data_IF_577377118559
#
_entry.id   IF_577377118559
#
_cell.length_a   1.000
_cell.length_b   1.000
_cell.length_c   1.000
_cell.angle_alpha   90.00
_cell.angle_beta   90.00
_cell.angle_gamma   90.00
#
_symmetry.space_group_name_H-M   'P 1'
#
loop_
_entity.id
_entity.type
_entity.pdbx_description
1 polymer ?
#
# COMPACT_ATOMS: atom_id res chain seq x y z
N UNK A 1 -14.13 19.65 30.39
CA UNK A 1 -13.53 19.68 29.57
C UNK A 1 -15.20 18.15 28.94
N UNK A 2 -15.96 17.91 27.56
CA UNK A 2 -16.38 17.71 27.06
C UNK A 2 -16.07 16.56 26.43
N UNK A 3 -16.70 15.47 26.31
CA UNK A 3 -15.96 14.25 25.13
C UNK A 3 -17.63 13.67 25.52
N UNK A 4 -17.42 13.34 24.03
CA UNK A 4 -18.76 12.67 23.21
C UNK A 4 -17.72 11.38 22.90
N UNK A 5 -19.22 10.52 23.06
CA UNK A 5 -18.46 9.09 23.00
C UNK A 5 -19.24 8.81 21.30
N UNK A 6 -18.71 7.19 20.70
CA UNK A 6 -19.30 7.06 19.89
C UNK A 6 -20.70 6.42 19.74
N UNK A 7 -21.41 6.37 20.59
CA UNK A 7 -23.10 6.26 20.87
C UNK A 7 -23.46 7.67 20.98
N UNK A 8 -23.05 8.67 21.11
CA UNK A 8 -23.43 10.23 20.82
C UNK A 8 -23.43 10.81 22.08
N UNK A 9 -23.03 10.09 22.96
CA UNK A 9 -23.21 10.06 24.68
C UNK A 9 -22.08 11.15 24.93
N UNK A 10 -22.38 12.25 25.67
CA UNK A 10 -21.92 13.36 26.43
C UNK A 10 -21.23 13.16 27.88
N UNK A 11 -19.96 13.32 27.98
CA UNK A 11 -19.38 12.76 29.59
C UNK A 11 -18.75 14.66 29.94
N UNK A 12 -18.78 15.12 31.29
CA UNK A 12 -18.39 16.15 31.41
C UNK A 12 -17.08 16.09 32.81
N UNK A 13 -16.12 16.52 32.50
CA UNK A 13 -14.98 15.99 33.38
C UNK A 13 -14.50 17.63 33.81
N UNK A 14 -14.29 17.86 35.23
CA UNK A 14 -13.16 18.91 35.42
C UNK A 14 -12.19 19.06 35.48
N UNK A 15 -11.13 17.74 35.28
CA UNK A 15 -9.69 17.92 35.14
C UNK A 15 -9.56 16.51 33.81
N UNK A 16 -8.54 17.06 33.53
CA UNK A 16 -8.11 15.83 32.60
C UNK A 16 -7.87 14.72 32.72
N UNK A 17 -7.93 13.69 32.42
CA UNK A 17 -8.14 12.71 32.17
C UNK A 17 -7.20 11.49 31.38
N UNK A 18 -6.41 10.77 31.69
CA UNK A 18 -6.43 9.34 30.34
C UNK A 18 -7.10 8.87 29.65
N UNK A 19 -7.27 8.14 28.65
CA UNK A 19 -7.84 7.37 27.98
C UNK A 19 -8.32 6.59 28.49
N UNK A 20 -7.56 5.78 29.27
CA UNK A 20 -7.67 4.88 30.32
C UNK A 20 -8.38 4.98 31.48
N UNK A 21 -8.79 6.12 32.39
CA UNK A 21 -9.10 6.37 33.12
C UNK A 21 -10.23 6.99 32.86
N UNK A 22 -10.65 7.52 31.45
CA UNK A 22 -11.68 7.59 30.91
C UNK A 22 -12.94 5.96 30.69
N UNK A 23 -12.20 5.55 30.12
CA UNK A 23 -13.16 3.76 30.17
C UNK A 23 -13.31 3.58 31.22
N UNK A 24 -12.38 3.50 32.64
CA UNK A 24 -12.38 3.37 33.75
C UNK A 24 -13.53 3.57 34.82
N UNK A 25 -13.65 4.88 34.01
CA UNK A 25 -15.47 5.47 35.09
C UNK A 25 -16.51 5.69 33.84
N UNK A 26 -16.32 4.68 32.49
CA UNK A 26 -17.25 4.47 31.85
C UNK A 26 -18.29 2.93 32.38
N UNK A 27 -16.79 1.81 32.52
CA UNK A 27 -17.53 0.90 32.91
C UNK A 27 -15.65 0.00 33.56
N UNK A 28 -15.62 -0.60 34.49
CA UNK A 28 -14.25 -1.44 34.59
C UNK A 28 -14.32 -2.64 33.51
N UNK A 29 -15.26 -3.07 33.04
CA UNK A 29 -14.79 -4.09 31.97
C UNK A 29 -14.66 -3.84 30.38
N UNK A 30 -14.90 -2.36 30.07
CA UNK A 30 -14.58 -1.74 29.02
C UNK A 30 -12.32 -1.68 29.41
N UNK A 31 -12.60 -0.92 30.65
CA UNK A 31 -10.89 -0.32 30.90
C UNK A 31 -10.12 -2.00 30.65
N UNK A 32 -11.05 -3.03 31.34
CA UNK A 32 -9.94 -4.24 31.35
C UNK A 32 -9.55 -4.49 29.55
N UNK A 33 -10.70 -4.48 29.24
CA UNK A 33 -10.38 -4.92 27.25
C UNK A 33 -9.72 -3.62 26.34
N UNK A 34 -9.79 -2.57 27.08
CA UNK A 34 -9.49 -0.98 26.15
C UNK A 34 -7.91 -1.03 25.61
N UNK A 35 -7.36 -1.09 24.73
CA UNK A 35 -6.26 -1.06 24.41
C UNK A 35 -5.54 0.52 23.49
N UNK A 36 -6.22 1.12 23.39
CA UNK A 36 -6.36 2.37 22.35
C UNK A 36 -7.27 3.06 22.78
N UNK A 37 -7.05 4.30 22.50
CA UNK A 37 -8.01 5.44 21.92
C UNK A 37 -8.53 6.10 20.75
N UNK A 38 -9.38 6.86 20.06
CA UNK A 38 -9.70 7.45 19.02
C UNK A 38 -9.97 8.55 19.26
N UNK A 39 -9.16 9.48 19.13
CA UNK A 39 -9.70 11.00 19.47
C UNK A 39 -9.82 11.67 17.97
N UNK A 40 -10.87 12.37 17.75
CA UNK A 40 -11.20 13.07 16.30
C UNK A 40 -10.66 12.08 14.98
N UNK A 41 -10.64 11.00 14.83
CA UNK A 41 -10.12 10.42 14.20
C UNK A 41 -9.03 9.62 14.65
N UNK A 42 -8.00 10.13 15.06
CA UNK A 42 -6.81 9.37 15.08
C UNK A 42 -6.76 8.56 16.36
N UNK A 43 -5.53 7.42 16.27
CA UNK A 43 -5.44 5.92 17.44
C UNK A 43 -4.50 7.00 18.41
N UNK A 44 -4.71 7.15 19.09
CA UNK A 44 -4.10 7.37 20.29
C UNK A 44 -3.29 6.02 20.89
N UNK A 45 -2.61 6.06 22.33
CA UNK A 45 -2.54 5.38 23.32
C UNK A 45 -3.12 5.58 24.54
N UNK A 46 -3.51 4.49 24.89
CA UNK A 46 -4.73 4.50 25.87
C UNK A 46 -4.05 5.26 27.18
N UNK A 47 -2.86 5.90 27.02
CA UNK A 47 -2.60 6.46 28.49
C UNK A 47 -2.73 8.30 27.97
N UNK A 48 -2.69 7.97 26.74
CA UNK A 48 -2.89 9.72 26.33
C UNK A 48 -3.79 10.74 27.10
N UNK A 49 -3.45 11.73 27.88
CA UNK A 49 -3.98 12.54 28.53
C UNK A 49 -5.27 13.56 27.44
N UNK A 50 -6.56 12.97 27.95
CA UNK A 50 -7.27 14.23 27.34
C UNK A 50 -7.33 15.72 27.81
N UNK A 51 -7.27 16.46 27.60
CA UNK A 51 -7.13 18.04 28.26
C UNK A 51 -8.48 18.67 27.78
N UNK A 52 -8.91 18.66 26.69
CA UNK A 52 -9.75 19.47 25.69
C UNK A 52 -10.97 19.18 24.99
N UNK A 53 -12.10 19.63 24.55
CA UNK A 53 -13.32 18.85 24.01
C UNK A 53 -12.98 17.98 22.80
N UNK A 54 -13.45 16.69 23.14
CA UNK A 54 -13.56 16.41 21.64
C UNK A 54 -14.29 15.20 21.59
N UNK A 55 -13.84 14.19 20.08
CA UNK A 55 -14.69 13.24 20.09
C UNK A 55 -13.72 11.82 20.62
N UNK A 56 -14.12 10.58 21.49
CA UNK A 56 -13.54 9.49 22.01
C UNK A 56 -14.40 8.49 21.86
N UNK A 57 -13.53 7.78 20.86
CA UNK A 57 -14.09 6.40 20.94
C UNK A 57 -12.90 5.19 21.37
N UNK A 58 -13.22 4.19 22.83
CA UNK A 58 -12.28 3.40 23.10
C UNK A 58 -12.27 2.07 22.17
N UNK A 59 -10.91 2.17 21.75
CA UNK A 59 -10.84 0.96 21.28
C UNK A 59 -10.70 -0.54 21.65
N UNK A 60 -10.76 -1.88 21.27
CA UNK A 60 -10.46 -3.22 22.12
C UNK A 60 -9.79 -3.96 20.93
N UNK A 61 -9.32 -5.14 21.40
CA UNK A 61 -8.62 -5.88 20.29
C UNK A 61 -9.70 -6.25 19.03
N UNK A 62 -10.97 -6.30 18.97
CA UNK A 62 -12.29 -6.19 18.51
C UNK A 62 -12.26 -4.98 17.24
N UNK A 63 -11.45 -3.99 17.67
CA UNK A 63 -11.56 -3.20 16.08
C UNK A 63 -10.53 -3.07 15.29
N UNK A 64 -10.73 -3.14 14.28
CA UNK A 64 -9.91 -3.32 13.24
C UNK A 64 -8.59 -1.88 13.28
N UNK A 65 -8.87 -0.63 14.02
CA UNK A 65 -8.25 0.51 14.33
C UNK A 65 -7.31 -0.11 15.52
N UNK A 66 -7.33 -0.98 16.34
CA UNK A 66 -6.74 -1.51 16.93
C UNK A 66 -5.71 -2.68 16.64
N UNK A 67 -5.66 -3.28 15.62
CA UNK A 67 -4.47 -4.13 15.30
C UNK A 67 -3.11 -3.25 14.98
N UNK A 68 -3.25 -2.37 14.68
CA UNK A 68 -2.07 -1.53 14.49
C UNK A 68 -1.25 -1.41 15.98
N UNK A 69 -1.88 -1.14 17.24
CA UNK A 69 -1.13 -1.34 18.57
C UNK A 69 -0.87 -2.61 18.75
N UNK A 70 -1.45 -3.71 18.67
CA UNK A 70 -1.21 -5.11 19.28
C UNK A 70 0.11 -5.11 17.88
N UNK A 71 0.08 -5.05 16.80
CA UNK A 71 1.30 -5.61 16.09
C UNK A 71 2.71 -4.95 16.48
N UNK A 72 1.94 -2.95 16.74
CA UNK A 72 3.17 -2.92 17.07
C UNK A 72 3.80 -3.08 18.62
N UNK A 73 3.11 -3.37 19.23
CA UNK A 73 3.01 -4.15 20.82
C UNK A 73 4.25 -5.55 20.34
N UNK A 74 3.74 -6.48 19.82
CA UNK A 74 4.15 -7.39 19.22
C UNK A 74 5.83 -7.22 18.61
N UNK A 75 5.64 -6.25 17.93
CA UNK A 75 7.31 -6.13 17.70
C UNK A 75 8.25 -5.85 18.65
N UNK A 76 7.80 -4.84 19.52
CA UNK A 76 8.80 -4.88 20.53
C UNK A 76 8.98 -6.40 21.32
N UNK A 77 7.97 -6.65 21.69
CA UNK A 77 8.05 -8.49 22.01
C UNK A 77 9.40 -9.12 21.52
N UNK A 78 9.14 -8.85 20.12
CA UNK A 78 10.19 -9.18 19.18
C UNK A 78 11.70 -9.03 19.13
N UNK A 79 11.69 -7.49 19.28
CA UNK A 79 13.15 -6.84 19.65
C UNK A 79 13.52 -7.00 20.89
N UNK A 80 12.95 -7.82 21.84
CA UNK A 80 13.16 -7.89 23.03
C UNK A 80 13.42 -9.20 23.12
N UNK A 81 12.75 -10.63 22.74
CA UNK A 81 13.20 -11.39 22.69
C UNK A 81 14.68 -11.56 21.49
N UNK A 82 15.15 -10.79 20.55
CA UNK A 82 15.99 -11.04 20.02
C UNK A 82 17.31 -10.58 20.57
N UNK A 83 17.00 -9.43 21.70
CA UNK A 83 18.27 -9.07 22.64
C UNK A 83 18.33 -9.85 23.42
N UNK A 84 18.03 -10.66 24.01
CA UNK A 84 17.56 -11.77 24.80
C UNK A 84 18.35 -12.74 24.30
N UNK A 85 18.61 -13.49 23.17
CA UNK A 85 18.92 -14.51 22.46
C UNK A 85 20.99 -14.15 21.70
N UNK A 86 20.15 -12.46 21.32
CA UNK A 86 21.82 -11.94 20.69
C UNK A 86 21.79 -10.79 21.29
N UNK A 87 22.89 -10.72 22.50
CA UNK A 87 22.94 -9.49 23.23
C UNK A 87 23.92 -8.28 22.03
N UNK A 88 24.67 -8.73 21.25
CA UNK A 88 24.64 -7.78 20.35
C UNK A 88 24.55 -7.14 19.07
N UNK A 89 22.99 -7.43 19.30
CA UNK A 89 21.99 -7.08 18.42
C UNK A 89 22.22 -5.46 18.19
N UNK A 90 21.77 -4.54 17.21
CA UNK A 90 21.84 -3.16 17.21
C UNK A 90 20.56 -2.91 16.43
N UNK A 91 19.33 -2.14 17.17
CA UNK A 91 18.17 -2.14 16.74
C UNK A 91 17.85 -0.93 15.99
N UNK A 92 16.88 -1.04 14.93
CA UNK A 92 16.89 0.37 14.20
C UNK A 92 15.06 0.55 14.40
N UNK A 93 14.28 0.49 13.45
CA UNK A 93 13.13 0.93 13.16
C UNK A 93 12.07 -0.59 12.95
N UNK A 94 11.12 -0.61 14.11
CA UNK A 94 10.12 -1.44 14.00
C UNK A 94 8.86 -1.28 13.70
N UNK A 95 7.46 -0.66 12.75
CA UNK A 95 6.54 -0.48 12.78
C UNK A 95 5.71 -1.30 12.48
N UNK A 96 4.43 -0.80 12.68
CA UNK A 96 3.47 -2.01 12.09
C UNK A 96 3.33 -2.04 10.85
N UNK A 97 2.91 -2.90 10.09
CA UNK A 97 2.24 -2.43 8.49
C UNK A 97 0.68 -3.35 8.17
N UNK A 98 0.48 -3.17 7.24
CA UNK A 98 -1.19 -3.53 7.06
C UNK A 98 -1.58 -5.19 7.55
N UNK A 99 -0.40 -5.81 7.35
CA UNK A 99 -1.19 -7.57 7.66
C UNK A 99 0.17 -7.75 8.18
N UNK A 100 0.96 -7.06 9.14
CA UNK A 100 1.64 -7.70 10.00
C UNK A 100 2.69 -6.40 10.62
N UNK A 101 4.17 -6.83 11.19
CA UNK A 101 5.42 -6.02 11.45
C UNK A 101 6.42 -6.58 10.67
N UNK A 102 7.82 -5.38 11.15
CA UNK A 102 9.14 -5.92 10.88
C UNK A 102 9.71 -5.56 11.99
N UNK A 103 10.66 -5.88 11.88
CA UNK A 103 12.02 -4.83 12.98
C UNK A 103 13.39 -5.28 11.83
N UNK A 104 13.93 -3.94 11.95
CA UNK A 104 15.62 -3.91 11.35
C UNK A 104 16.90 -4.09 12.16
N UNK A 105 17.41 -4.86 11.77
CA UNK A 105 18.47 -5.06 12.71
C UNK A 105 19.76 -4.99 12.33
N UNK A 106 20.71 -4.66 13.32
CA UNK A 106 21.70 -5.21 12.64
C UNK A 106 22.41 -6.21 13.68
N UNK A 107 22.61 -7.44 12.66
CA UNK A 107 23.23 -8.93 13.30
C UNK A 107 24.73 -8.95 13.38
N UNK A 108 25.78 -9.50 14.51
CA UNK A 108 27.01 -9.90 14.11
C UNK A 108 27.28 -10.78 13.05
N UNK A 109 26.33 -12.12 13.39
CA UNK A 109 26.39 -13.72 12.89
C UNK A 109 24.59 -13.45 11.94
N UNK A 110 24.43 -13.27 10.46
CA UNK A 110 22.94 -13.48 10.02
C UNK A 110 22.43 -14.46 10.85
N UNK A 111 20.82 -14.11 10.82
CA UNK A 111 19.74 -15.12 11.21
C UNK A 111 19.34 -15.90 9.76
N UNK A 112 19.10 -17.10 9.91
CA UNK A 112 18.75 -18.05 9.11
C UNK A 112 16.95 -18.21 9.60
N UNK A 113 16.00 -18.75 8.99
CA UNK A 113 14.73 -19.31 9.26
C UNK A 113 14.97 -20.61 10.32
N UNK A 114 15.95 -21.49 11.02
CA UNK A 114 16.31 -21.99 11.96
C UNK A 114 15.85 -21.51 13.03
N UNK A 115 16.14 -19.94 13.33
CA UNK A 115 16.56 -19.21 14.36
C UNK A 115 14.89 -18.67 14.96
N UNK A 116 13.86 -19.21 13.66
CA UNK A 116 12.26 -18.76 13.57
C UNK A 116 11.72 -18.98 15.41
N UNK A 117 11.77 -20.37 15.43
CA UNK A 117 11.27 -20.97 16.44
C UNK A 117 11.96 -21.16 18.20
N UNK A 118 13.32 -20.33 18.09
CA UNK A 118 13.70 -19.80 19.13
C UNK A 118 13.29 -18.75 19.37
N UNK A 119 13.11 -17.61 18.27
CA UNK A 119 12.46 -16.63 18.68
C UNK A 119 11.11 -16.32 19.38
N UNK A 120 10.48 -17.35 18.82
CA UNK A 120 9.22 -17.14 18.96
C UNK A 120 9.17 -18.10 20.69
N UNK A 121 9.40 -19.07 20.58
CA UNK A 121 10.03 -19.50 21.98
C UNK A 121 10.11 -18.61 23.05
N UNK A 122 10.62 -17.65 22.97
CA UNK A 122 11.49 -16.19 23.52
C UNK A 122 9.76 -15.38 23.94
N UNK A 123 9.62 -15.30 22.94
CA UNK A 123 8.67 -14.02 22.56
C UNK A 123 7.46 -14.51 23.74
N UNK A 124 7.34 -15.98 23.57
CA UNK A 124 5.78 -16.80 24.27
C UNK A 124 6.42 -16.71 26.26
N UNK A 125 7.75 -16.62 26.13
CA UNK A 125 8.24 -16.34 27.83
C UNK A 125 7.81 -15.13 28.30
N UNK A 126 7.89 -14.33 27.24
CA UNK A 126 7.99 -12.32 27.77
C UNK A 126 6.43 -12.00 27.51
N UNK A 127 5.78 -12.55 26.85
CA UNK A 127 4.08 -12.53 27.05
C UNK A 127 3.55 -13.26 28.43
N UNK A 128 3.98 -13.75 28.78
CA UNK A 128 3.89 -14.93 30.10
C UNK A 128 4.70 -14.24 31.33
N UNK A 129 5.44 -13.54 31.37
CA UNK A 129 5.63 -12.78 32.08
C UNK A 129 4.86 -11.33 33.22
N UNK A 130 4.11 -10.88 31.46
CA UNK A 130 3.15 -10.20 31.76
C UNK A 130 3.91 -8.58 32.03
N UNK A 131 4.76 -8.07 31.58
CA UNK A 131 6.08 -6.97 31.65
C UNK A 131 4.68 -5.51 31.54
N UNK A 132 4.64 -4.86 32.50
CA UNK A 132 3.66 -3.75 32.20
C UNK A 132 4.74 -2.78 31.11
N UNK A 133 3.89 -2.24 30.06
CA UNK A 133 4.76 -0.79 28.75
C UNK A 133 4.26 0.19 29.80
N UNK A 134 5.50 1.31 29.66
CA UNK A 134 5.67 2.07 30.58
C UNK A 134 6.00 3.11 29.30
N UNK A 135 5.30 4.50 29.57
CA UNK A 135 5.97 5.24 28.29
C UNK A 135 6.23 6.65 29.29
N UNK A 136 7.43 6.65 28.85
CA UNK A 136 8.07 8.07 29.69
C UNK A 136 9.19 8.65 27.82
N UNK A 137 9.73 10.18 28.65
CA UNK A 137 9.97 11.42 27.85
C UNK A 137 11.51 11.51 28.23
N UNK A 138 12.42 12.16 27.16
CA UNK A 138 13.91 12.63 27.77
C UNK A 138 14.31 13.65 26.85
N UNK A 139 14.53 14.68 27.34
CA UNK A 139 15.39 15.94 26.58
C UNK A 139 16.44 15.55 25.58
N UNK A 140 16.64 16.07 24.43
CA UNK A 140 17.01 15.68 23.56
C UNK A 140 18.83 14.60 23.50
N UNK A 141 19.13 15.70 24.55
CA UNK A 141 20.90 15.42 25.05
C UNK A 141 20.19 13.93 25.89
N UNK A 142 19.83 14.33 26.96
CA UNK A 142 19.65 12.68 27.60
C UNK A 142 19.03 11.73 27.09
N UNK A 143 17.99 12.10 26.12
CA UNK A 143 17.56 10.90 25.00
C UNK A 143 19.28 10.44 24.26
N UNK A 144 19.66 10.97 23.47
CA UNK A 144 20.95 10.90 23.00
C UNK A 144 21.92 10.08 23.52
N UNK A 145 22.33 10.86 25.01
CA UNK A 145 23.58 10.25 25.72
C UNK A 145 22.28 8.54 26.55
N UNK A 146 21.56 8.50 26.54
CA UNK A 146 20.18 7.38 26.72
C UNK A 146 20.93 6.02 26.07
N UNK A 147 20.47 6.37 24.46
CA UNK A 147 20.40 5.47 23.59
C UNK A 147 22.20 5.39 23.50
N UNK A 148 22.88 6.04 23.03
CA UNK A 148 24.47 5.62 23.17
C UNK A 148 24.76 4.85 24.44
N UNK A 149 24.24 5.13 25.76
CA UNK A 149 24.72 3.92 26.67
C UNK A 149 24.41 2.60 26.76
N UNK A 150 23.12 2.21 26.11
CA UNK A 150 22.60 1.22 25.58
C UNK A 150 23.22 0.71 24.09
N UNK A 151 24.17 1.15 23.86
CA UNK A 151 24.66 0.68 22.20
C UNK A 151 23.69 1.03 21.26
N UNK A 152 22.64 1.54 21.47
CA UNK A 152 21.87 1.52 19.86
C UNK A 152 22.22 2.84 19.09
N UNK A 153 22.89 2.83 18.14
CA UNK A 153 23.68 3.81 17.33
C UNK A 153 22.68 4.58 16.32
N UNK A 154 21.43 3.42 15.78
CA UNK A 154 20.35 3.67 14.92
C UNK A 154 19.42 4.72 15.78
N UNK A 155 19.16 4.11 16.67
CA UNK A 155 18.14 5.38 17.59
C UNK A 155 19.02 6.68 17.52
N UNK A 156 20.51 6.84 18.05
CA UNK A 156 21.15 7.75 18.43
C UNK A 156 20.47 8.76 16.66
N UNK A 157 21.25 8.19 15.57
CA UNK A 157 20.47 9.01 14.52
C UNK A 157 19.25 9.49 14.26
N UNK A 158 18.11 8.39 14.42
CA UNK A 158 17.06 9.36 14.71
C UNK A 158 16.64 9.80 15.60
N UNK A 159 16.89 10.11 16.67
CA UNK A 159 16.93 11.38 17.64
C UNK A 159 17.59 12.39 17.17
N UNK A 160 18.83 12.25 16.33
CA UNK A 160 19.43 13.08 15.70
C UNK A 160 18.89 14.03 14.69
N UNK A 161 17.76 13.31 13.97
CA UNK A 161 17.19 13.52 12.80
C UNK A 161 16.06 14.34 13.09
N UNK A 162 15.55 14.18 14.34
CA UNK A 162 14.10 14.37 14.64
C UNK A 162 13.89 16.26 14.76
N UNK A 163 12.99 16.98 14.09
CA UNK A 163 13.06 18.14 14.60
C UNK A 163 13.22 18.82 15.76
N UNK A 164 13.62 20.47 15.96
CA UNK A 164 13.84 20.85 17.43
C UNK A 164 12.62 21.21 18.04
N UNK A 165 12.17 20.56 19.22
CA UNK A 165 10.93 20.90 19.91
C UNK A 165 10.12 19.56 20.00
N UNK A 166 10.84 18.75 19.28
CA UNK A 166 9.79 17.49 19.39
C UNK A 166 9.65 16.68 20.16
N UNK A 167 8.31 15.78 21.09
CA UNK A 167 8.71 15.25 21.71
C UNK A 167 9.49 13.76 21.87
N UNK A 168 10.34 13.44 22.66
CA UNK A 168 11.27 12.40 22.51
C UNK A 168 10.50 11.35 23.51
N UNK A 169 9.92 10.58 22.98
CA UNK A 169 9.11 9.56 23.72
C UNK A 169 10.38 7.84 23.80
N UNK A 170 10.02 7.31 24.86
CA UNK A 170 10.15 5.56 24.83
C UNK A 170 9.00 5.00 25.98
N UNK A 171 9.61 3.55 25.11
CA UNK A 171 8.64 2.51 25.97
C UNK A 171 9.50 1.33 26.08
N UNK A 172 9.03 1.50 27.98
CA UNK A 172 9.81 -0.17 28.56
C UNK A 172 9.05 -0.80 28.91
N UNK A 173 9.43 -2.27 28.94
CA UNK A 173 8.91 -3.41 29.30
C UNK A 173 10.20 -4.27 29.48
N UNK A 174 9.93 -4.14 30.99
CA UNK A 174 11.00 -4.89 31.94
C UNK A 174 12.71 -4.18 31.79
N UNK A 175 12.96 -5.08 31.04
CA UNK A 175 14.88 -4.36 30.89
C UNK A 175 14.78 -4.00 29.46
N UNK A 176 14.11 -4.12 28.48
CA UNK A 176 14.22 -3.76 26.80
C UNK A 176 13.34 -2.37 27.72
N UNK A 177 13.87 -1.26 26.38
CA UNK A 177 13.69 -0.09 26.35
C UNK A 177 13.90 0.27 24.66
N UNK A 178 12.81 0.68 24.14
CA UNK A 178 13.06 1.32 22.78
C UNK A 178 12.90 2.87 22.44
N UNK A 179 13.05 3.50 21.39
CA UNK A 179 12.98 4.87 20.92
C UNK A 179 11.46 4.50 20.38
N UNK A 180 10.19 5.58 20.63
CA UNK A 180 9.19 5.20 20.05
C UNK A 180 8.30 5.98 20.43
N UNK A 181 7.10 6.59 18.93
CA UNK A 181 6.14 7.63 19.66
C UNK A 181 5.15 6.73 20.18
N UNK A 182 5.02 5.36 19.88
CA UNK A 182 3.36 4.43 20.68
C UNK A 182 2.68 4.76 19.09
N UNK A 183 0.97 4.03 19.43
CA UNK A 183 0.96 3.99 20.66
C UNK A 183 0.95 2.11 20.79
N UNK A 184 1.34 1.59 21.66
CA UNK A 184 1.27 0.57 22.45
C UNK A 184 0.09 -0.03 23.38
N UNK A 185 0.12 -1.08 23.58
CA UNK A 185 -1.07 -1.91 24.44
C UNK A 185 -0.30 -1.84 26.37
N UNK A 186 -0.88 -2.28 27.02
CA UNK A 186 -0.66 -1.62 28.60
C UNK A 186 0.37 -2.80 29.44
N UNK A 187 0.12 -4.08 28.36
CA UNK A 187 1.41 -5.11 28.80
C UNK A 187 1.52 -6.09 27.57
N UNK A 188 2.70 -6.88 27.57
CA UNK A 188 3.28 -7.65 26.73
C UNK A 188 2.19 -9.06 26.96
N UNK A 189 1.20 -9.40 27.87
CA UNK A 189 0.73 -10.33 27.88
C UNK A 189 -0.60 -10.39 26.95
N UNK A 190 -1.11 -8.99 26.67
CA UNK A 190 -1.83 -8.59 25.80
C UNK A 190 -1.96 -9.14 24.65
N UNK A 191 -0.38 -9.30 23.93
CA UNK A 191 -0.25 -10.03 22.66
C UNK A 191 -1.13 -10.67 22.15
N UNK A 192 -0.52 -11.45 23.55
CA UNK A 192 -1.70 -13.27 23.35
C UNK A 192 -0.45 -14.43 22.28
N UNK A 193 -0.98 -15.27 21.82
CA UNK A 193 -0.51 -15.95 21.76
C UNK A 193 -0.64 -16.58 20.20
N UNK A 194 -1.57 -15.55 19.07
CA UNK A 194 -1.37 -15.41 18.07
C UNK A 194 -0.57 -15.03 17.21
N UNK A 195 0.93 -15.08 17.04
CA UNK A 195 1.64 -14.32 16.40
C UNK A 195 2.35 -15.06 15.30
N UNK A 196 3.21 -15.00 14.32
CA UNK A 196 4.17 -15.96 13.48
C UNK A 196 5.29 -15.13 13.43
N UNK A 197 6.41 -15.62 13.16
CA UNK A 197 7.89 -14.67 12.33
C UNK A 197 7.53 -15.54 11.20
N UNK A 198 7.20 -14.70 9.86
CA UNK A 198 7.12 -15.15 8.61
C UNK A 198 8.43 -15.19 7.92
N UNK A 199 9.15 -14.06 7.67
CA UNK A 199 10.41 -13.95 6.72
C UNK A 199 11.53 -13.60 7.29
N UNK A 200 12.86 -13.55 6.69
CA UNK A 200 14.07 -12.81 6.46
C UNK A 200 14.40 -11.97 5.27
N UNK A 201 14.26 -10.50 5.37
CA UNK A 201 14.72 -10.04 4.21
C UNK A 201 15.99 -8.92 4.34
N UNK A 202 16.60 -8.28 3.35
CA UNK A 202 17.64 -7.44 3.65
C UNK A 202 17.23 -6.15 3.37
N UNK A 203 17.59 -5.33 4.15
CA UNK A 203 17.10 -4.23 3.99
C UNK A 203 18.27 -2.95 4.21
N UNK A 204 18.02 -2.02 3.03
CA UNK A 204 19.15 -1.00 3.39
C UNK A 204 18.75 -0.24 4.32
N UNK A 205 19.61 0.36 5.15
CA UNK A 205 19.26 1.85 5.96
C UNK A 205 19.00 3.05 5.68
N UNK A 206 17.79 3.16 5.99
CA UNK A 206 17.26 4.67 5.28
C UNK A 206 16.36 4.09 3.66
N UNK A 207 16.47 3.31 3.49
CA UNK A 207 16.26 2.71 1.81
C UNK A 207 17.38 3.23 0.83
N UNK A 208 18.97 3.35 1.33
CA UNK A 208 19.69 3.78 0.63
C UNK A 208 20.60 2.76 0.40
N UNK A 209 21.22 2.40 -0.82
CA UNK A 209 22.03 0.98 -0.93
C UNK A 209 23.29 1.78 -0.64
N UNK A 210 23.54 2.98 -0.53
CA UNK A 210 25.04 2.93 0.08
C UNK A 210 25.39 2.92 1.62
N UNK A 211 24.10 2.48 2.27
CA UNK A 211 24.00 2.61 3.87
C UNK A 211 24.16 1.39 4.30
N UNK A 212 24.30 0.55 5.22
CA UNK A 212 24.62 -0.66 5.66
C UNK A 212 23.55 -1.79 6.04
N UNK A 213 23.58 -2.77 5.13
CA UNK A 213 22.63 -3.49 5.06
C UNK A 213 21.98 -4.55 5.99
N UNK A 214 20.56 -3.90 6.70
CA UNK A 214 20.37 -4.75 7.81
C UNK A 214 19.52 -5.99 7.64
N UNK A 215 19.23 -6.63 8.61
CA UNK A 215 18.20 -7.85 8.75
C UNK A 215 17.25 -7.13 9.12
N UNK A 216 15.89 -7.45 7.84
CA UNK A 216 14.45 -7.04 8.32
C UNK A 216 14.14 -8.71 8.88
N UNK A 217 13.00 -8.66 10.06
CA UNK A 217 12.63 -9.40 10.23
C UNK A 217 10.92 -9.23 10.62
N UNK A 218 10.55 -9.94 9.49
CA UNK A 218 8.83 -10.01 9.75
C UNK A 218 7.70 -11.06 10.14
N UNK A 219 7.12 -10.30 10.67
CA UNK A 219 6.33 -11.10 11.45
C UNK A 219 4.34 -11.18 11.62
N UNK A 220 3.64 -11.48 11.99
CA UNK A 220 2.21 -10.95 11.69
C UNK A 220 1.65 -11.34 13.20
N UNK A 221 0.69 -10.97 13.85
CA UNK A 221 -0.08 -10.95 15.04
C UNK A 221 -1.15 -10.84 14.96
N UNK A 222 -2.38 -11.34 15.57
CA UNK A 222 -3.46 -11.20 15.75
C UNK A 222 -4.46 -11.17 16.31
N UNK A 223 -5.34 -10.83 16.84
CA UNK A 223 -6.38 -11.27 18.62
C UNK A 223 -6.68 -12.40 18.50
N UNK A 224 -6.87 -13.29 17.83
CA UNK A 224 -7.08 -14.76 17.97
C UNK A 224 -6.43 -15.93 17.55
N UNK A 225 -6.34 -17.06 17.44
CA UNK A 225 -5.77 -18.48 17.04
C UNK A 225 -6.02 -18.30 14.91
N UNK A 226 -7.32 -18.18 15.27
CA UNK A 226 -7.81 -19.14 14.30
C UNK A 226 -7.81 -17.65 13.20
N UNK A 227 -8.08 -16.87 13.41
CA UNK A 227 -7.10 -15.47 12.38
C UNK A 227 -5.85 -15.66 12.11
N UNK A 228 -5.30 -16.07 13.04
CA UNK A 228 -3.82 -16.44 12.65
C UNK A 228 -3.61 -17.85 11.72
N UNK A 229 -4.33 -18.72 11.65
CA UNK A 229 -4.47 -19.99 11.05
C UNK A 229 -5.31 -19.65 9.78
N UNK A 230 -5.84 -18.49 10.02
CA UNK A 230 -6.54 -17.96 8.39
C UNK A 230 -5.68 -17.64 7.66
N UNK A 231 -4.97 -16.66 8.08
CA UNK A 231 -3.72 -15.52 7.33
C UNK A 231 -2.87 -16.52 7.08
N UNK A 232 -2.17 -17.79 7.55
CA UNK A 232 -1.67 -18.41 7.31
C UNK A 232 -1.60 -19.37 5.82
N UNK A 233 -2.79 -20.12 6.44
CA UNK A 233 -3.32 -20.49 5.06
C UNK A 233 -3.46 -20.49 3.67
N UNK A 234 -4.20 -18.79 3.86
CA UNK A 234 -4.02 -18.02 2.90
C UNK A 234 -2.54 -17.42 2.17
N UNK A 235 -1.88 -17.72 3.20
CA UNK A 235 -0.54 -16.85 2.38
C UNK A 235 0.29 -18.38 1.98
N UNK A 236 -0.34 -19.65 2.95
CA UNK A 236 0.48 -21.02 1.73
C UNK A 236 -0.57 -21.13 0.36
N UNK A 237 -1.47 -20.61 0.44
CA UNK A 237 -2.41 -21.01 -0.72
C UNK A 237 -1.61 -20.23 -2.03
N UNK A 238 -1.32 -18.66 -1.73
CA UNK A 238 -1.20 -17.80 -2.59
C UNK A 238 0.22 -18.26 -2.95
N UNK A 239 1.49 -18.53 -2.27
CA UNK A 239 2.58 -19.12 -2.58
C UNK A 239 2.41 -20.08 -3.14
N UNK A 240 1.02 -21.44 -3.38
CA UNK A 240 1.19 -22.05 -4.17
C UNK A 240 0.59 -21.98 -5.92
N UNK A 241 -0.04 -20.42 -5.21
CA UNK A 241 -0.80 -19.25 -6.47
C UNK A 241 0.47 -18.59 -7.35
N UNK A 242 1.54 -18.55 -6.76
CA UNK A 242 2.20 -17.54 -7.29
C UNK A 242 2.61 -17.97 -8.49
N UNK A 243 2.50 -16.71 -9.90
CA UNK A 243 2.21 -16.97 -11.02
C UNK A 243 3.86 -17.35 -11.52
N UNK A 244 4.94 -16.57 -11.13
CA UNK A 244 6.34 -17.19 -11.74
C UNK A 244 6.38 -18.88 -11.11
N UNK A 245 6.10 -19.03 -10.03
CA UNK A 245 6.22 -20.55 -9.72
C UNK A 245 5.09 -20.91 -10.91
N UNK A 246 4.36 -21.01 -11.28
CA UNK A 246 3.36 -21.77 -12.66
C UNK A 246 3.76 -21.55 -13.21
N UNK A 247 4.16 -20.36 -13.88
CA UNK A 247 4.77 -19.52 -15.11
C UNK A 247 5.85 -20.83 -15.65
N UNK A 248 6.27 -20.86 -14.64
CA UNK A 248 8.02 -21.86 -15.07
C UNK A 248 7.57 -23.02 -14.64
N UNK A 249 6.76 -23.57 -14.02
CA UNK A 249 6.33 -25.24 -13.64
C UNK A 249 5.80 -25.93 -15.14
N UNK A 250 4.49 -24.98 -15.46
CA UNK A 250 3.78 -24.82 -16.61
C UNK A 250 4.63 -24.28 -18.08
N UNK A 251 6.11 -23.61 -18.41
CA UNK A 251 6.56 -23.26 -19.64
C UNK A 251 5.53 -22.09 -20.39
N UNK A 252 5.29 -21.28 -19.35
CA UNK A 252 4.34 -20.33 -20.25
C UNK A 252 4.92 -19.15 -20.09
N UNK A 253 5.84 -18.55 -19.43
CA UNK A 253 6.78 -17.16 -19.77
C UNK A 253 8.59 -17.69 -19.07
N UNK A 254 8.90 -16.87 -19.62
CA UNK A 254 10.72 -16.90 -18.79
C UNK A 254 10.67 -15.30 -18.90
N UNK A 255 11.84 -15.24 -18.51
CA UNK A 255 12.59 -13.70 -17.70
C UNK A 255 14.37 -14.10 -18.11
N UNK A 256 14.77 -13.35 -18.91
CA UNK A 256 15.96 -13.55 -19.62
C UNK A 256 16.97 -12.03 -19.20
N UNK A 257 18.35 -12.59 -18.81
CA UNK A 257 19.12 -11.25 -18.20
C UNK A 257 19.52 -10.46 -19.95
N UNK A 258 19.35 -10.90 -21.16
CA UNK A 258 19.40 -9.72 -22.35
C UNK A 258 18.27 -8.49 -22.30
N UNK A 259 17.39 -8.67 -21.35
CA UNK A 259 15.99 -8.38 -20.99
C UNK A 259 15.42 -8.23 -19.91
N UNK A 260 15.80 -7.40 -18.62
CA UNK A 260 16.00 -7.46 -17.26
C UNK A 260 14.35 -6.90 -17.23
N UNK A 261 13.33 -7.85 -16.52
CA UNK A 261 11.96 -6.72 -16.84
C UNK A 261 10.93 -6.99 -17.76
N UNK A 262 11.43 -7.72 -19.14
CA UNK A 262 10.87 -7.62 -20.35
C UNK A 262 10.23 -9.49 -20.37
N UNK A 263 9.39 -9.50 -19.83
CA UNK A 263 8.70 -11.22 -20.07
C UNK A 263 8.56 -11.96 -21.53
N UNK A 264 9.25 -12.74 -21.78
CA UNK A 264 9.31 -13.95 -22.98
C UNK A 264 8.30 -15.02 -23.11
N UNK A 265 7.05 -14.68 -23.62
CA UNK A 265 6.02 -15.64 -23.59
C UNK A 265 6.57 -16.70 -24.74
N UNK A 266 6.12 -17.87 -24.11
CA UNK A 266 6.73 -19.29 -24.57
C UNK A 266 5.90 -19.97 -25.36
N UNK A 267 5.42 -20.73 -26.16
CA UNK A 267 3.92 -21.48 -26.96
C UNK A 267 3.05 -21.94 -25.71
N UNK A 268 3.02 -22.65 -24.94
CA UNK A 268 1.95 -22.36 -24.28
C UNK A 268 1.27 -21.26 -23.17
N UNK A 269 2.18 -20.33 -23.13
CA UNK A 269 1.69 -19.15 -23.16
C UNK A 269 1.35 -17.99 -23.96
N UNK A 270 1.56 -18.34 -24.96
CA UNK A 270 0.95 -17.95 -26.09
C UNK A 270 -0.43 -18.32 -26.42
N UNK A 271 -0.82 -19.90 -26.35
CA UNK A 271 -1.85 -19.87 -26.04
C UNK A 271 -2.89 -19.29 -25.11
N UNK A 272 -2.96 -19.32 -23.92
CA UNK A 272 -3.00 -18.38 -22.53
C UNK A 272 -3.46 -17.41 -23.19
N UNK A 273 -2.16 -16.44 -23.58
CA UNK A 273 -2.62 -14.92 -23.71
C UNK A 273 -3.48 -14.96 -25.11
N UNK A 274 -3.90 -15.71 -26.35
CA UNK A 274 -4.54 -15.19 -27.16
C UNK A 274 -5.88 -15.97 -26.95
N UNK A 275 -6.09 -16.51 -26.01
CA UNK A 275 -7.61 -16.64 -25.39
C UNK A 275 -8.17 -15.68 -24.68
N UNK A 276 -7.58 -14.90 -23.59
CA UNK A 276 -7.71 -13.93 -23.31
C UNK A 276 -7.49 -12.74 -24.56
N UNK A 277 -7.04 -12.36 -25.10
CA UNK A 277 -7.03 -11.65 -26.78
C UNK A 277 -8.37 -11.92 -27.48
N UNK A 278 -8.58 -12.88 -27.72
CA UNK A 278 -9.97 -13.40 -28.56
C UNK A 278 -11.18 -12.99 -27.82
N UNK A 279 -11.23 -13.33 -26.19
CA UNK A 279 -11.90 -12.87 -25.20
C UNK A 279 -12.28 -11.52 -24.98
N UNK A 280 -11.42 -10.87 -25.12
CA UNK A 280 -10.71 -9.54 -25.09
C UNK A 280 -11.84 -8.79 -26.59
N UNK A 281 -11.95 -9.27 -27.80
CA UNK A 281 -12.06 -8.54 -28.83
C UNK A 281 -13.24 -8.76 -29.23
N UNK A 282 -13.96 -9.95 -28.13
CA UNK A 282 -15.42 -10.35 -28.63
C UNK A 282 -16.46 -9.80 -27.41
N UNK A 283 -15.75 -9.28 -26.56
CA UNK A 283 -16.21 -8.16 -25.51
C UNK A 283 -16.38 -7.03 -26.28
N UNK A 284 -15.19 -6.73 -26.58
CA UNK A 284 -15.29 -5.32 -27.15
C UNK A 284 -16.05 -5.04 -28.05
N UNK A 285 -16.04 -5.37 -28.99
CA UNK A 285 -17.34 -5.63 -30.53
C UNK A 285 -18.29 -5.58 -30.20
N UNK A 286 -18.98 -6.54 -29.14
CA UNK A 286 -20.17 -6.46 -28.48
C UNK A 286 -20.82 -4.86 -27.87
N UNK A 287 -19.70 -4.25 -26.94
CA UNK A 287 -19.91 -3.20 -26.71
C UNK A 287 -19.67 -1.81 -27.80
N UNK A 288 -19.21 -2.22 -29.01
CA UNK A 288 -19.62 -1.08 -30.02
C UNK A 288 -17.98 -0.29 -29.67
N UNK A 289 -17.13 -1.13 -29.14
CA UNK A 289 -15.45 -0.55 -29.74
C UNK A 289 -15.21 -1.30 -30.82
N UNK A 290 -14.17 -0.14 -31.65
CA UNK A 290 -13.70 -0.69 -33.15
C UNK A 290 -12.18 -1.41 -32.37
N UNK A 291 -11.17 -1.99 -32.85
CA UNK A 291 -10.30 -1.94 -32.87
C UNK A 291 -8.96 -0.96 -33.53
N UNK A 292 -8.30 -0.68 -32.95
CA UNK A 292 -7.12 0.57 -33.48
C UNK A 292 -5.40 -0.39 -33.07
N UNK A 293 -4.57 0.26 -34.31
CA UNK A 293 -3.31 -0.19 -33.90
C UNK A 293 -2.32 0.98 -33.64
N UNK A 294 -1.94 1.49 -32.90
CA UNK A 294 -0.81 2.54 -32.97
C UNK A 294 1.05 1.96 -33.16
N UNK A 295 1.58 2.78 -33.74
CA UNK A 295 2.88 2.88 -33.52
C UNK A 295 3.74 2.75 -32.22
N UNK A 296 4.28 1.72 -32.08
CA UNK A 296 4.92 1.52 -31.00
C UNK A 296 6.49 2.69 -30.82
N UNK A 297 7.01 3.43 -31.49
CA UNK A 297 8.30 4.09 -31.56
C UNK A 297 7.26 5.61 -32.59
N UNK A 298 7.51 7.02 -31.78
CA UNK A 298 6.84 8.20 -32.54
C UNK A 298 7.84 9.21 -32.01
N UNK A 299 7.70 10.03 -32.57
CA UNK A 299 8.63 11.83 -32.80
C UNK A 299 8.40 12.08 -31.47
N UNK A 300 9.52 13.09 -31.17
CA UNK A 300 9.15 13.66 -29.34
C UNK A 300 8.46 14.82 -29.62
N UNK A 301 8.49 15.46 -30.92
CA UNK A 301 7.16 16.56 -31.12
C UNK A 301 5.76 16.17 -30.41
N UNK A 302 5.57 14.54 -30.96
CA UNK A 302 4.11 14.02 -30.13
C UNK A 302 4.27 14.18 -28.82
N UNK A 303 4.93 13.70 -27.75
CA UNK A 303 4.99 13.32 -26.49
C UNK A 303 5.43 14.73 -26.01
N UNK A 304 6.01 16.11 -26.31
CA UNK A 304 5.79 17.46 -25.77
C UNK A 304 4.70 18.04 -26.21
N UNK A 305 3.64 17.83 -26.89
CA UNK A 305 2.66 18.42 -27.48
C UNK A 305 1.34 17.93 -26.46
N UNK A 306 1.44 16.42 -26.24
CA UNK A 306 0.38 15.56 -25.09
C UNK A 306 1.24 16.00 -23.41
N UNK A 307 2.23 16.43 -23.24
CA UNK A 307 2.52 17.07 -22.09
C UNK A 307 3.59 15.85 -21.06
N UNK A 308 3.74 14.39 -22.05
CA UNK A 308 4.35 13.30 -21.41
C UNK A 308 5.83 13.46 -21.33
N UNK A 309 6.57 14.39 -22.53
CA UNK A 309 7.78 14.33 -22.03
C UNK A 309 8.23 15.27 -21.23
N UNK A 310 7.91 16.17 -20.63
CA UNK A 310 7.56 17.09 -19.08
C UNK A 310 7.14 16.25 -18.04
N UNK A 311 5.92 15.63 -17.85
CA UNK A 311 5.90 14.29 -16.65
C UNK A 311 6.21 13.34 -16.86
N UNK A 312 6.42 12.61 -17.78
CA UNK A 312 6.71 11.44 -17.87
C UNK A 312 8.31 11.01 -18.06
N UNK A 313 9.19 11.74 -18.60
CA UNK A 313 10.47 11.03 -19.14
C UNK A 313 10.98 10.14 -18.49
N UNK A 314 11.18 9.91 -16.98
CA UNK A 314 11.75 9.08 -16.43
C UNK A 314 11.63 7.95 -16.62
N UNK A 315 10.32 7.94 -17.10
CA UNK A 315 10.15 6.02 -17.31
C UNK A 315 10.01 5.92 -18.86
N UNK A 316 10.10 6.82 -20.10
CA UNK A 316 10.15 6.57 -20.79
C UNK A 316 11.79 5.99 -21.39
N UNK A 317 11.81 5.09 -22.48
CA UNK A 317 12.99 4.69 -23.48
C UNK A 317 13.00 5.63 -24.68
N UNK A 318 14.02 6.14 -25.01
CA UNK A 318 13.99 7.45 -25.79
C UNK A 318 15.55 6.81 -26.78
N UNK A 319 15.42 7.20 -27.72
CA UNK A 319 16.21 7.50 -29.21
C UNK A 319 16.30 8.36 -30.02
N UNK A 320 17.51 8.44 -30.77
CA UNK A 320 17.97 9.28 -31.17
C UNK A 320 18.23 8.26 -33.03
N UNK A 321 17.30 8.62 -34.11
CA UNK A 321 16.97 8.36 -35.21
C UNK A 321 17.32 9.41 -36.01
N UNK A 322 18.62 9.36 -37.25
CA UNK A 322 18.80 10.73 -38.24
C UNK A 322 18.61 11.92 -37.57
N UNK A 323 19.59 11.92 -36.16
CA UNK A 323 19.54 13.31 -35.92
C UNK A 323 18.36 13.52 -34.92
N UNK A 324 17.64 13.01 -35.04
CA UNK A 324 15.63 13.43 -33.99
C UNK A 324 15.12 12.54 -33.08
N UNK A 325 14.82 12.97 -32.00
CA UNK A 325 14.81 12.47 -30.59
C UNK A 325 12.92 11.56 -31.26
N UNK A 326 13.33 10.59 -30.78
CA UNK A 326 12.03 9.91 -30.55
C UNK A 326 11.71 9.09 -29.02
N UNK A 327 10.77 8.79 -29.03
CA UNK A 327 10.76 7.72 -27.52
C UNK A 327 9.58 6.25 -28.53
N UNK A 328 9.69 5.27 -27.51
CA UNK A 328 9.03 3.83 -27.16
C UNK A 328 7.98 4.50 -26.62
N UNK A 329 6.79 4.01 -26.66
CA UNK A 329 5.44 4.46 -26.42
C UNK A 329 5.22 3.87 -24.70
N UNK A 330 5.32 4.75 -24.00
CA UNK A 330 4.93 4.31 -22.55
C UNK A 330 3.12 4.44 -22.19
N UNK A 331 2.40 4.84 -22.91
CA UNK A 331 1.07 5.09 -23.20
C UNK A 331 0.40 4.80 -24.67
N UNK A 332 -0.52 5.05 -25.03
CA UNK A 332 -1.25 4.59 -26.18
C UNK A 332 -2.13 5.70 -26.82
N UNK A 333 -2.47 6.75 -25.42
CA UNK A 333 -3.42 8.36 -25.38
C UNK A 333 -2.72 9.20 -26.76
N UNK A 334 -1.70 9.52 -26.83
CA UNK A 334 -1.14 10.11 -28.06
C UNK A 334 -1.55 9.82 -29.32
N UNK A 335 -1.17 8.84 -29.48
CA UNK A 335 -1.57 7.78 -31.05
C UNK A 335 -3.02 7.62 -30.90
N UNK A 336 -3.88 7.22 -30.35
CA UNK A 336 -5.29 7.16 -30.15
C UNK A 336 -5.88 8.46 -31.02
N UNK A 337 -5.37 9.41 -30.15
CA UNK A 337 -5.73 11.11 -30.94
C UNK A 337 -5.42 11.24 -32.11
N UNK A 338 -4.32 10.54 -32.30
CA UNK A 338 -3.78 11.10 -34.12
C UNK A 338 -4.63 10.12 -34.63
N UNK A 339 -5.11 8.70 -34.70
CA UNK A 339 -5.78 8.38 -35.31
C UNK A 339 -7.24 8.89 -35.05
N UNK A 340 -8.08 9.07 -34.42
CA UNK A 340 -8.81 10.00 -34.30
C UNK A 340 -8.76 10.94 -35.03
N UNK A 341 -8.06 11.99 -35.30
CA UNK A 341 -7.81 13.02 -35.65
C UNK A 341 -7.59 12.92 -37.22
N UNK A 342 -7.42 11.66 -38.02
CA UNK A 342 -7.39 11.19 -39.09
C UNK A 342 -8.17 11.55 -40.37
N UNK A 343 -9.79 11.87 -39.65
CA UNK A 343 -10.44 12.34 -40.28
C UNK A 343 -11.40 13.18 -39.83
N UNK A 344 -12.02 14.19 -40.82
CA UNK A 344 -13.23 15.14 -40.16
C UNK A 344 -14.13 14.20 -39.69
N UNK A 345 -14.73 14.43 -38.14
CA UNK A 345 -16.03 13.74 -37.28
C UNK A 345 -16.70 14.99 -37.39
N UNK A 346 -17.95 14.28 -37.35
CA UNK A 346 -19.06 15.42 -36.54
C UNK A 346 -19.71 14.96 -35.01
N UNK A 347 -20.36 15.78 -34.98
CA UNK A 347 -20.98 15.58 -32.67
C UNK A 347 -22.04 13.89 -33.35
N UNK A 348 -22.27 14.33 -34.51
CA UNK A 348 -22.99 13.07 -34.89
C UNK A 348 -22.58 11.91 -34.74
N UNK A 349 -21.46 11.55 -35.14
CA UNK A 349 -20.30 10.28 -35.06
C UNK A 349 -20.56 9.69 -33.04
N UNK A 350 -20.48 10.55 -32.51
CA UNK A 350 -20.13 10.34 -31.24
C UNK A 350 -20.55 9.99 -30.55
N UNK A 351 -20.77 8.66 -29.68
CA UNK A 351 -19.31 8.42 -29.29
C UNK A 351 -19.04 7.65 -30.29
N UNK A 352 -17.01 7.57 -30.15
CA UNK A 352 -16.75 7.12 -30.97
C UNK A 352 -15.70 5.66 -29.82
N UNK A 353 -15.89 4.61 -29.79
CA UNK A 353 -14.64 3.75 -28.60
C UNK A 353 -13.89 3.31 -29.50
N UNK A 354 -12.49 3.39 -29.54
CA UNK A 354 -11.46 2.73 -29.88
C UNK A 354 -11.04 2.34 -28.90
N UNK A 355 -11.10 0.70 -28.84
CA UNK A 355 -10.21 -0.10 -28.21
C UNK A 355 -8.67 -0.66 -28.96
N UNK A 356 -7.47 -0.65 -27.81
CA UNK A 356 -6.33 -1.04 -28.28
C UNK A 356 -5.46 -2.41 -27.55
N UNK A 357 -5.46 -3.25 -27.65
CA UNK A 357 -4.22 -3.89 -27.76
C UNK A 357 -2.87 -3.58 -27.26
N UNK A 358 -2.61 -2.29 -26.58
CA UNK A 358 -1.16 -1.35 -27.07
C UNK A 358 -0.15 -2.19 -26.26
N UNK A 359 0.35 -2.21 -26.69
CA UNK A 359 2.10 -2.33 -26.64
C UNK A 359 2.78 -1.51 -26.17
N UNK A 360 2.53 -1.16 -24.63
CA UNK A 360 3.61 0.27 -23.85
C UNK A 360 4.58 -0.40 -23.24
N UNK A 361 5.71 0.09 -23.35
CA UNK A 361 7.17 0.02 -22.49
C UNK A 361 7.38 1.40 -21.41
N UNK A 362 7.51 0.83 -20.32
CA UNK A 362 8.07 1.85 -19.40
C UNK A 362 9.51 1.42 -18.71
N UNK A 363 10.09 2.58 -18.41
CA UNK A 363 11.78 2.41 -17.61
C UNK A 363 11.49 1.79 -15.61
N UNK A 364 10.81 0.93 -15.70
CA UNK A 364 10.45 0.61 -14.37
C UNK A 364 11.83 0.63 -13.57
N UNK A 365 12.19 0.92 -12.35
CA UNK A 365 13.91 0.79 -11.41
C UNK A 365 13.85 -1.01 -11.79
N UNK A 366 15.02 -1.53 -11.28
CA UNK A 366 15.32 -2.65 -11.17
C UNK A 366 14.52 -3.52 -9.83
N UNK A 367 14.61 -2.77 -8.91
CA UNK A 367 14.20 -3.29 -7.63
C UNK A 367 12.21 -2.98 -7.38
N UNK A 368 11.80 -2.34 -8.51
CA UNK A 368 10.51 -2.48 -8.10
C UNK A 368 9.70 -3.91 -9.25
N UNK A 369 11.04 -4.57 -9.93
CA UNK A 369 10.11 -5.85 -11.28
C UNK A 369 9.56 -6.64 -10.68
N UNK A 370 8.56 -7.39 -10.62
CA UNK A 370 8.02 -8.57 -9.97
C UNK A 370 7.11 -9.43 -11.03
N UNK A 371 8.07 -10.74 -11.34
CA UNK A 371 7.27 -11.73 -12.05
C UNK A 371 6.62 -10.63 -13.66
N UNK A 372 5.11 -10.86 -13.64
CA UNK A 372 4.30 -10.52 -15.01
C UNK A 372 3.54 -9.37 -14.07
N UNK A 373 3.97 -9.00 -12.88
CA UNK A 373 2.82 -7.84 -12.12
C UNK A 373 3.55 -6.68 -12.31
N UNK A 374 5.06 -6.34 -12.43
CA UNK A 374 5.58 -5.20 -12.77
C UNK A 374 6.94 -5.49 -13.75
N UNK A 375 6.72 -4.99 -14.77
CA UNK A 375 7.52 -5.52 -16.00
C UNK A 375 7.70 -4.07 -16.65
N UNK A 376 8.37 -4.08 -17.57
CA UNK A 376 9.04 -3.07 -18.76
C UNK A 376 8.33 -3.04 -20.04
N UNK A 377 7.69 -4.08 -20.03
CA UNK A 377 7.20 -4.10 -21.41
C UNK A 377 5.76 -5.18 -21.01
N UNK A 378 4.98 -4.60 -21.61
CA UNK A 378 3.51 -5.15 -21.09
C UNK A 378 2.20 -4.86 -22.19
N UNK A 379 1.14 -5.74 -22.85
CA UNK A 379 -0.33 -5.28 -23.40
C UNK A 379 -1.35 -4.44 -22.66
N UNK A 380 -1.26 -3.63 -22.97
CA UNK A 380 -2.53 -2.74 -21.86
C UNK A 380 -3.97 -3.17 -22.99
N UNK A 381 -4.99 -3.60 -21.84
CA UNK A 381 -6.37 -3.30 -22.60
C UNK A 381 -6.70 -2.23 -22.33
N UNK A 382 -6.71 -1.50 -23.31
CA UNK A 382 -6.74 0.10 -23.20
C UNK A 382 -7.78 0.23 -24.43
N UNK A 383 -8.65 1.99 -24.00
CA UNK A 383 -9.19 2.46 -24.61
C UNK A 383 -9.94 3.81 -24.87
N UNK A 384 -10.00 4.79 -25.76
CA UNK A 384 -9.99 5.91 -25.76
C UNK A 384 -11.58 5.81 -26.26
N UNK A 385 -12.38 6.76 -25.23
CA UNK A 385 -13.64 7.31 -25.69
C UNK A 385 -13.79 8.86 -26.43
N UNK A 386 -14.37 8.87 -27.65
CA UNK A 386 -14.54 10.52 -27.74
C UNK A 386 -16.00 10.43 -27.82
N UNK A 387 -16.17 11.65 -27.13
CA UNK A 387 -17.67 11.76 -26.81
C UNK A 387 -18.16 13.31 -26.08
N UNK A 388 -19.07 13.50 -26.60
CA UNK A 388 -19.93 15.36 -26.09
C UNK A 388 -19.96 14.94 -24.59
N UNK A 389 -20.04 16.09 -23.79
CA UNK A 389 -19.68 16.51 -22.34
C UNK A 389 -21.19 15.45 -21.94
N UNK A 390 -22.37 15.85 -22.00
CA UNK A 390 -23.60 15.23 -21.96
C UNK A 390 -23.69 13.38 -22.50
N UNK A 391 -22.65 12.95 -22.63
CA UNK A 391 -22.44 11.78 -23.32
C UNK A 391 -21.62 11.35 -21.81
N UNK A 392 -20.70 11.65 -21.28
CA UNK A 392 -19.75 11.09 -20.65
C UNK A 392 -20.09 10.19 -19.20
N UNK A 393 -21.09 10.62 -18.59
CA UNK A 393 -21.89 10.20 -18.02
C UNK A 393 -22.21 8.14 -18.07
N UNK A 394 -23.15 7.88 -19.23
CA UNK A 394 -23.62 7.42 -20.09
C UNK A 394 -22.63 5.67 -20.72
N UNK A 395 -21.26 6.87 -20.85
CA UNK A 395 -20.29 6.31 -21.16
C UNK A 395 -19.39 5.48 -20.16
N UNK A 396 -19.29 5.92 -19.32
CA UNK A 396 -18.54 5.71 -17.69
C UNK A 396 -19.46 4.33 -17.10
N UNK A 397 -21.18 4.41 -17.02
CA UNK A 397 -21.75 3.46 -16.93
C UNK A 397 -21.53 1.96 -17.88
N UNK A 398 -20.98 2.35 -19.17
CA UNK A 398 -21.07 1.32 -20.32
C UNK A 398 -18.93 0.76 -19.96
N UNK A 399 -18.53 1.26 -19.19
CA UNK A 399 -16.99 0.49 -19.63
C UNK A 399 -17.16 0.31 -17.95
N UNK A 400 -17.98 1.00 -16.72
CA UNK A 400 -17.98 -0.27 -15.48
C UNK A 400 -18.68 -1.35 -15.84
N UNK A 401 -19.73 -1.18 -16.70
CA UNK A 401 -20.65 -2.53 -16.51
C UNK A 401 -19.58 -4.09 -17.74
N UNK A 402 -18.70 -3.36 -18.39
CA UNK A 402 -17.63 -3.97 -19.34
C UNK A 402 -16.35 -4.79 -18.29
N UNK A 403 -15.94 -3.83 -17.25
CA UNK A 403 -15.37 -4.24 -15.97
C UNK A 403 -16.17 -5.30 -15.45
N UNK A 404 -17.29 -4.73 -14.87
CA UNK A 404 -17.90 -6.37 -13.92
C UNK A 404 -18.25 -7.39 -14.75
N UNK A 405 -18.77 -7.71 -15.87
CA UNK A 405 -18.91 -8.40 -16.80
C UNK A 405 -17.37 -9.43 -16.59
N UNK A 406 -16.01 -8.58 -17.00
CA UNK A 406 -14.98 -8.97 -17.42
C UNK A 406 -14.45 -9.90 -15.61
N UNK A 407 -14.30 -8.95 -14.29
CA UNK A 407 -14.23 -9.47 -13.17
C UNK A 407 -15.12 -10.32 -12.64
N UNK A 408 -15.85 -10.61 -13.16
CA UNK A 408 -16.97 -11.47 -12.61
C UNK A 408 -16.63 -12.93 -12.98
N UNK A 409 -16.39 -12.58 -14.49
CA UNK A 409 -15.56 -14.27 -14.79
C UNK A 409 -14.53 -14.62 -14.56
N UNK A 410 -13.97 -13.77 -14.21
CA UNK A 410 -12.32 -14.24 -13.23
C UNK A 410 -13.04 -14.57 -11.72
N UNK A 411 -13.91 -14.35 -10.89
CA UNK A 411 -14.11 -14.53 -9.61
C UNK A 411 -13.45 -13.12 -8.73
N UNK A 412 -12.62 -11.75 -9.69
CA UNK A 412 -12.48 -11.11 -8.31
C UNK A 412 -13.38 -10.01 -8.16
N UNK A 413 -13.18 -10.00 -6.97
CA UNK A 413 -13.73 -8.90 -5.86
C UNK A 413 -12.72 -7.47 -6.31
N UNK A 414 -13.13 -6.49 -6.25
CA UNK A 414 -12.75 -5.18 -6.24
C UNK A 414 -13.28 -3.99 -5.73
N UNK A 415 -12.37 -2.65 -5.39
CA UNK A 415 -13.46 -1.93 -4.76
C UNK A 415 -12.87 -0.48 -5.86
N UNK A 416 -13.66 0.68 -5.69
CA UNK A 416 -13.54 1.69 -6.85
C UNK A 416 -13.46 2.69 -6.17
N UNK A 417 -12.26 3.65 -6.54
CA UNK A 417 -11.51 4.72 -6.30
C UNK A 417 -11.78 5.83 -7.13
N UNK A 418 -12.45 7.01 -6.54
CA UNK A 418 -12.49 8.27 -7.59
C UNK A 418 -11.61 9.09 -7.21
N UNK A 419 -10.44 9.50 -8.13
CA UNK A 419 -9.03 9.94 -7.77
C UNK A 419 -9.65 11.47 -8.09
N UNK A 420 -9.26 12.33 -7.73
CA UNK A 420 -9.08 13.53 -8.05
C UNK A 420 -7.84 14.23 -8.60
N UNK A 421 -8.00 15.00 -8.77
CA UNK A 421 -6.80 16.59 -9.46
C UNK A 421 -5.60 16.41 -8.39
N UNK A 422 -4.74 16.10 -9.19
CA UNK A 422 -3.23 16.03 -8.88
C UNK A 422 -2.54 17.55 -8.94
N UNK A 423 -2.02 18.18 -8.09
CA UNK A 423 -0.97 19.23 -8.05
C UNK A 423 -0.33 19.78 -9.25
N UNK A 424 0.21 18.84 -9.76
CA UNK A 424 0.88 18.72 -10.99
C UNK A 424 -0.13 18.38 -12.39
N UNK A 425 -1.43 18.81 -12.80
CA UNK A 425 -2.05 18.59 -13.93
C UNK A 425 -2.38 19.72 -15.02
N UNK A 426 -2.47 19.00 -16.17
CA UNK A 426 -2.73 19.79 -17.46
C UNK A 426 -4.59 20.25 -17.39
N UNK A 427 -4.81 21.17 -17.86
CA UNK A 427 -6.44 21.15 -18.17
C UNK A 427 -6.87 23.03 -17.05
N UNK A 428 -8.35 23.08 -17.12
CA UNK A 428 -9.22 23.95 -16.71
C UNK A 428 -9.74 23.79 -15.33
N UNK A 429 -9.74 24.93 -14.00
CA UNK A 429 -10.44 24.20 -13.20
C UNK A 429 -11.93 23.75 -13.49
N UNK A 430 -12.62 24.05 -14.39
CA UNK A 430 -14.01 23.84 -15.02
C UNK A 430 -14.08 22.74 -15.71
N UNK A 431 -13.23 22.08 -16.61
CA UNK A 431 -12.74 20.99 -17.09
C UNK A 431 -12.46 19.78 -15.94
N UNK A 432 -11.80 20.10 -14.85
CA UNK A 432 -11.86 19.30 -14.10
C UNK A 432 -13.10 18.53 -13.02
N UNK A 433 -13.70 19.90 -12.77
CA UNK A 433 -14.93 19.75 -12.42
C UNK A 433 -16.11 19.07 -12.62
N UNK A 434 -15.85 19.45 -14.06
CA UNK A 434 -16.93 18.61 -14.68
C UNK A 434 -17.15 16.92 -14.89
N UNK A 435 -15.79 16.92 -15.09
CA UNK A 435 -15.32 15.44 -15.43
C UNK A 435 -15.42 14.49 -14.16
N UNK A 436 -14.90 15.27 -12.88
CA UNK A 436 -15.36 14.90 -11.33
C UNK A 436 -16.62 14.62 -11.21
N UNK A 437 -17.23 15.83 -11.31
CA UNK A 437 -19.16 15.53 -11.17
C UNK A 437 -19.21 14.47 -12.15
N UNK A 438 -19.25 14.31 -13.34
CA UNK A 438 -19.33 12.97 -14.10
C UNK A 438 -19.15 11.93 -14.11
N UNK A 439 -18.38 11.87 -12.85
CA UNK A 439 -17.75 10.28 -12.90
C UNK A 439 -19.16 10.11 -11.64
N UNK A 440 -18.73 11.09 -10.19
CA UNK A 440 -19.03 10.74 -9.71
C UNK A 440 -20.92 10.52 -9.19
N UNK A 441 -21.30 11.02 -10.44
CA UNK A 441 -22.48 10.85 -10.73
C UNK A 441 -23.12 9.62 -11.26
N UNK A 442 -21.98 8.78 -12.08
CA UNK A 442 -22.72 7.74 -12.57
C UNK A 442 -21.68 6.92 -11.73
N UNK A 443 -21.20 6.74 -10.76
CA UNK A 443 -20.88 5.61 -9.53
C UNK A 443 -22.19 6.00 -8.49
N UNK A 444 -22.87 7.04 -8.37
CA UNK A 444 -24.34 7.59 -7.37
C UNK A 444 -25.19 6.68 -7.92
N UNK A 445 -25.55 6.93 -9.61
CA UNK A 445 -26.09 6.39 -9.91
C UNK A 445 -26.23 4.37 -9.95
N UNK A 446 -25.32 4.17 -9.98
CA UNK A 446 -25.03 2.77 -10.29
C UNK A 446 -25.29 1.88 -8.87
N UNK A 447 -25.28 3.19 -7.69
CA UNK A 447 -25.11 2.61 -6.33
C UNK A 447 -23.71 2.23 -5.90
N UNK A 448 -22.69 2.24 -6.66
CA UNK A 448 -21.68 1.61 -6.56
C UNK A 448 -20.70 2.10 -5.28
N UNK A 449 -20.72 1.64 -4.18
CA UNK A 449 -19.13 2.15 -3.04
C UNK A 449 -17.98 2.34 -3.65
N UNK A 450 -17.62 3.80 -3.78
CA UNK A 450 -16.33 4.29 -3.63
C UNK A 450 -15.50 4.51 -2.60
N UNK A 451 -14.05 5.22 -2.43
CA UNK A 451 -13.65 6.07 -2.23
C UNK A 451 -12.90 7.29 -2.73
N UNK A 452 -12.82 8.41 -2.08
CA UNK A 452 -12.02 9.34 -2.72
C UNK A 452 -10.63 9.42 -2.29
N UNK A 453 -10.21 9.23 -3.23
CA UNK A 453 -8.35 9.22 -3.37
C UNK A 453 -8.06 10.51 -3.60
N UNK A 454 -7.63 11.54 -2.76
CA UNK A 454 -7.60 12.75 -3.06
C UNK A 454 -6.00 12.95 -3.87
N UNK A 455 -5.99 13.68 -5.25
CA UNK A 455 -4.75 14.37 -5.69
C UNK A 455 -3.97 12.69 -6.89
N UNK A 456 -4.62 11.84 -6.59
CA UNK A 456 -4.35 10.43 -6.88
C UNK A 456 -4.57 10.54 -8.76
N UNK A 457 -4.95 11.56 -9.03
CA UNK A 457 -5.83 11.91 -10.32
C UNK A 457 -5.15 11.55 -11.66
N UNK A 458 -4.57 11.15 -12.98
CA UNK A 458 -3.59 10.89 -14.11
C UNK A 458 -3.59 12.48 -14.43
N UNK A 459 -2.22 12.91 -14.68
CA UNK A 459 -2.18 14.39 -14.63
C UNK A 459 -2.81 15.15 -15.78
N UNK A 460 -3.12 14.33 -17.27
CA UNK A 460 -4.07 15.08 -17.98
C UNK A 460 -5.96 14.88 -17.75
N UNK A 461 -5.92 14.10 -16.79
CA UNK A 461 -7.25 14.31 -16.44
C UNK A 461 -8.69 12.94 -16.29
N UNK A 462 -9.56 12.52 -15.96
CA UNK A 462 -10.20 11.69 -15.57
C UNK A 462 -9.75 10.88 -15.21
N UNK A 463 -9.78 10.35 -13.92
CA UNK A 463 -9.00 9.38 -13.05
C UNK A 463 -10.19 8.37 -12.06
N UNK A 464 -10.55 7.05 -12.27
CA UNK A 464 -11.31 5.97 -11.85
C UNK A 464 -10.44 4.70 -11.79
N UNK A 465 -9.85 4.49 -10.73
CA UNK A 465 -9.37 3.54 -10.40
C UNK A 465 -10.09 2.01 -10.05
N UNK A 466 -10.34 1.57 -10.71
CA UNK A 466 -10.57 -0.18 -10.11
C UNK A 466 -9.33 -0.78 -9.42
N UNK A 467 -9.75 -1.13 -8.42
CA UNK A 467 -8.44 -1.66 -7.44
C UNK A 467 -9.45 -3.22 -7.26
N UNK A 468 -8.67 -3.92 -8.44
CA UNK A 468 -9.05 -5.88 -7.84
C UNK A 468 -8.05 -5.94 -6.67
N UNK A 469 -8.59 -6.29 -5.89
CA UNK A 469 -7.91 -6.97 -4.99
C UNK A 469 -7.35 -9.01 -5.60
N UNK A 470 -7.00 -9.04 -6.17
CA UNK A 470 -6.37 -10.58 -6.40
C UNK A 470 -5.92 -10.62 -4.74
N UNK A 471 -5.98 -12.09 -4.48
CA UNK A 471 -5.82 -12.53 -3.16
C UNK A 471 -4.71 -11.78 -3.20
N UNK A 472 -4.03 -11.05 -2.45
CA UNK A 472 -2.70 -10.15 -2.56
C UNK A 472 -1.89 -10.70 -0.77
N UNK A 473 -1.24 -11.47 -0.73
CA UNK A 473 0.08 -11.38 -0.24
C UNK A 473 1.04 -10.75 -1.09
N UNK A 474 1.33 -9.20 -0.76
CA UNK A 474 2.22 -8.38 -1.32
C UNK A 474 3.35 -9.74 -0.21
N UNK A 475 4.34 -9.88 -1.95
CA UNK A 475 5.54 -10.36 -1.05
C UNK A 475 6.37 -9.35 -0.73
N UNK A 476 6.53 -9.49 0.59
CA UNK A 476 7.71 -8.24 1.33
C UNK A 476 8.84 -8.99 1.26
#
# INVERSE_FOLDING_TARGET
MKITLKDGSVKEYAESKSVYDIALDLSEGLARVACAGEIDGEVVDIRTVVDKDCQLNILTLKDEKALPVLRHTASHVMAQAVKRLYPGVKLAIGPSIADGFYYDMEFETPLTSDDFEKIEAEMKKIIKENLEIVRFTKPRDEAIAFMKEKGEPYKVELIEDLPEGEEISFYQQGEFVDLCAGPHLKSTKEVGKAFKIMSLAGAYWRGDEHNKMLTRLYATAFPKKEELEAYITMMEEAKKRDHRKLGRELGLFMMHEAGPGFPFFLPKGMVLKNTLLDYWREIHKKAGYVEVSTPVILNRSLWETSGHWDHYKNNMYTTVIDGEDYAIKPMNCPGGVLVYASEPRSYRDLPIRMGELGLVHRHEKSGQLHGLMRVRCFTQDDAHIFMTPEQIKDEIKGVVALINDTYSLFGFQYHVELSTRPEDSMGSDEDWEMATSALQGALDELGLPYVINEGDGAFYGLSLIHISEPTRPEPI
#
